data_IF_121130593325
#
_entry.id   IF_121130593325
#
_cell.length_a   1.000
_cell.length_b   1.000
_cell.length_c   1.000
_cell.angle_alpha   90.00
_cell.angle_beta   90.00
_cell.angle_gamma   90.00
#
_symmetry.space_group_name_H-M   'P 1'
#
loop_
_entity.id
_entity.type
_entity.pdbx_description
1 polymer ?
#
# COMPACT_ATOMS: atom_id res chain seq x y z
N UNK A 1 -18.97 -26.79 7.97
CA UNK A 1 -18.50 -27.75 7.30
C UNK A 1 -18.78 -27.13 5.21
N UNK A 2 -19.56 -25.85 5.05
CA UNK A 2 -19.53 -25.27 4.03
C UNK A 2 -18.25 -24.59 3.49
N UNK A 3 -17.46 -23.83 4.13
CA UNK A 3 -16.35 -23.70 4.27
C UNK A 3 -14.76 -24.23 4.11
N UNK A 4 -14.78 -25.28 4.70
CA UNK A 4 -13.66 -26.30 3.94
C UNK A 4 -14.07 -26.78 2.93
N UNK A 5 -15.37 -27.08 2.11
CA UNK A 5 -15.49 -27.21 0.53
C UNK A 5 -15.36 -25.99 -0.17
N UNK A 6 -15.17 -25.02 0.12
CA UNK A 6 -15.42 -23.36 -0.97
C UNK A 6 -13.77 -23.18 -0.71
N UNK A 7 -13.06 -23.67 0.33
CA UNK A 7 -11.99 -23.26 0.35
C UNK A 7 -10.74 -23.62 -0.84
N UNK A 8 -10.91 -24.92 -1.00
CA UNK A 8 -10.15 -25.78 -2.35
C UNK A 8 -10.76 -24.97 -3.73
N UNK A 9 -11.72 -24.13 -3.61
CA UNK A 9 -12.27 -23.52 -4.74
C UNK A 9 -11.58 -21.77 -5.01
N UNK A 10 -11.30 -21.95 -4.21
CA UNK A 10 -10.97 -20.21 -3.80
C UNK A 10 -9.59 -20.08 -3.91
N UNK A 11 -8.52 -20.84 -3.13
CA UNK A 11 -7.33 -21.12 -2.97
C UNK A 11 -6.89 -22.46 -2.87
N UNK A 12 -7.16 -23.14 -3.83
CA UNK A 12 -6.66 -24.50 -3.47
C UNK A 12 -4.85 -24.75 -2.39
N UNK A 13 -4.27 -24.21 -2.96
CA UNK A 13 -3.09 -24.30 -2.60
C UNK A 13 -2.58 -23.91 -0.94
N UNK A 14 -3.64 -23.24 -0.59
CA UNK A 14 -4.11 -22.38 0.99
C UNK A 14 -3.24 -22.98 1.69
N UNK A 15 -3.89 -24.47 2.12
CA UNK A 15 -3.13 -25.06 3.33
C UNK A 15 -1.73 -25.90 3.01
N UNK A 16 -1.33 -25.44 1.67
CA UNK A 16 -0.04 -25.97 1.29
C UNK A 16 1.31 -24.87 1.42
N UNK A 17 0.84 -24.13 2.27
CA UNK A 17 1.10 -22.33 2.52
C UNK A 17 1.56 -22.58 3.70
N UNK A 18 3.22 -22.57 3.94
CA UNK A 18 3.52 -21.96 5.80
C UNK A 18 2.92 -20.54 6.07
N UNK A 19 3.14 -20.29 7.78
CA UNK A 19 3.19 -19.10 7.48
C UNK A 19 3.67 -17.38 7.00
N UNK A 20 5.13 -17.77 6.53
CA UNK A 20 6.05 -16.81 6.26
C UNK A 20 5.47 -16.30 4.62
N UNK A 21 5.06 -17.78 3.88
CA UNK A 21 4.42 -17.61 2.17
C UNK A 21 3.33 -16.86 2.56
N UNK A 22 2.14 -17.44 3.46
CA UNK A 22 1.30 -16.42 3.70
C UNK A 22 1.51 -14.82 4.08
N UNK A 23 2.18 -14.46 5.04
CA UNK A 23 1.93 -13.51 4.86
C UNK A 23 2.91 -12.70 4.08
N UNK A 24 3.59 -13.29 2.62
CA UNK A 24 4.24 -12.93 1.96
C UNK A 24 3.46 -12.65 0.93
N UNK A 25 2.38 -13.40 0.97
CA UNK A 25 1.14 -12.83 -0.14
C UNK A 25 0.28 -11.94 0.23
N UNK A 26 0.33 -11.93 1.55
CA UNK A 26 -0.54 -10.28 2.17
C UNK A 26 0.22 -9.25 1.70
N UNK A 27 1.40 -9.24 1.99
CA UNK A 27 2.27 -8.11 1.41
C UNK A 27 2.07 -7.61 -0.28
N UNK A 28 1.96 -8.60 -0.85
CA UNK A 28 1.69 -8.65 -2.63
C UNK A 28 0.48 -8.33 -2.51
N UNK A 29 -0.98 -8.69 -2.01
CA UNK A 29 -2.24 -8.13 -1.92
C UNK A 29 -1.86 -6.08 -1.72
N UNK A 30 -1.02 -5.94 -0.41
CA UNK A 30 -0.59 -4.64 -0.33
C UNK A 30 -0.47 -3.62 -1.56
N UNK A 31 0.88 -4.08 -2.06
CA UNK A 31 1.17 -3.87 -3.98
C UNK A 31 0.05 -3.59 -4.47
N UNK A 32 -1.03 -4.82 -5.01
CA UNK A 32 -2.05 -4.83 -5.77
C UNK A 32 -3.36 -3.34 -5.34
N UNK A 33 -3.23 -3.72 -3.90
CA UNK A 33 -3.63 -2.76 -3.73
C UNK A 33 -3.68 -0.76 -3.43
N UNK A 34 -1.65 -0.85 -3.57
CA UNK A 34 -1.22 0.04 -3.71
C UNK A 34 -1.11 0.95 -5.20
N UNK A 35 -0.93 0.17 -5.88
CA UNK A 35 -1.02 0.58 -7.32
C UNK A 35 -2.00 0.10 -8.51
N UNK A 36 -2.49 -0.73 -8.34
CA UNK A 36 -3.82 -0.96 -9.02
C UNK A 36 -5.27 -0.22 -8.53
N UNK A 37 -5.40 -1.11 -7.31
CA UNK A 37 -7.28 -0.16 -6.69
C UNK A 37 -7.21 1.22 -6.15
N UNK A 38 -5.83 1.63 -5.28
CA UNK A 38 -5.97 2.88 -4.71
C UNK A 38 -4.84 3.93 -5.15
N UNK A 39 -4.20 3.98 -6.03
CA UNK A 39 -3.42 4.59 -6.86
C UNK A 39 -3.08 5.71 -6.32
N UNK A 40 -4.36 6.80 -6.78
CA UNK A 40 -4.80 8.32 -6.39
C UNK A 40 -4.43 8.91 -4.89
N UNK A 41 -4.55 7.88 -3.85
CA UNK A 41 -4.54 8.10 -2.35
C UNK A 41 -2.77 8.37 -2.31
N UNK A 42 -1.98 7.11 -2.91
CA UNK A 42 -1.03 7.08 -2.91
C UNK A 42 0.03 8.14 -3.59
N UNK A 43 -0.44 9.10 -4.56
CA UNK A 43 -0.02 9.58 -5.26
C UNK A 43 -0.14 11.22 -4.24
N UNK A 44 -1.58 10.96 -4.00
CA UNK A 44 -1.95 12.23 -2.82
C UNK A 44 -0.91 11.93 -1.69
N UNK A 45 -0.99 11.49 -1.10
CA UNK A 45 0.36 10.92 0.21
C UNK A 45 1.49 11.78 -0.36
N UNK A 46 2.41 11.29 -1.06
CA UNK A 46 3.61 11.77 -1.90
C UNK A 46 3.73 13.46 -2.32
N UNK A 47 2.65 13.48 -2.70
CA UNK A 47 2.55 15.26 -3.69
C UNK A 47 2.47 16.07 -2.25
N UNK A 48 1.38 15.64 -1.30
CA UNK A 48 0.96 16.40 -0.11
C UNK A 48 2.86 16.36 0.67
N UNK A 49 3.76 14.96 0.64
CA UNK A 49 4.66 15.52 1.57
C UNK A 49 5.77 15.66 0.54
N UNK A 50 6.05 15.81 -0.33
CA UNK A 50 7.18 16.73 -1.83
C UNK A 50 6.79 18.17 -1.26
N UNK A 51 5.27 18.60 -0.96
CA UNK A 51 5.17 19.98 -1.25
C UNK A 51 4.91 20.62 0.42
N UNK A 52 4.97 19.59 1.68
CA UNK A 52 5.32 20.65 2.83
C UNK A 52 6.89 20.69 2.67
N UNK A 53 7.71 19.47 2.49
CA UNK A 53 9.07 19.48 2.48
C UNK A 53 9.70 20.68 1.94
N UNK A 54 9.66 21.79 1.67
CA UNK A 54 10.13 22.63 0.96
C UNK A 54 11.72 23.16 1.28
N UNK A 55 11.45 23.33 2.43
CA UNK A 55 12.87 23.81 3.23
C UNK A 55 13.98 22.41 3.83
N UNK A 56 13.15 20.71 3.49
CA UNK A 56 13.82 19.93 3.96
C UNK A 56 14.52 19.35 2.78
N UNK A 57 15.66 19.31 2.11
CA UNK A 57 16.51 19.30 0.91
C UNK A 57 15.88 17.62 0.86
N UNK A 58 16.33 17.09 1.89
CA UNK A 58 16.71 14.94 1.61
C UNK A 58 15.18 14.36 1.54
N UNK A 59 14.17 15.12 2.89
CA UNK A 59 12.90 14.70 2.79
C UNK A 59 12.12 15.03 1.79
N UNK A 60 12.27 16.23 1.13
CA UNK A 60 11.77 16.69 -0.17
C UNK A 60 11.93 15.65 -1.29
N UNK A 61 13.52 15.44 -1.24
CA UNK A 61 13.68 14.60 -2.39
C UNK A 61 13.64 13.29 -2.44
N UNK A 62 13.39 12.39 -1.26
CA UNK A 62 12.83 11.36 -0.70
C UNK A 62 11.35 11.02 -1.37
N UNK A 63 11.05 12.48 -0.75
CA UNK A 63 9.15 12.10 -1.31
C UNK A 63 8.46 12.30 -2.56
N UNK A 64 9.81 12.84 -3.16
CA UNK A 64 9.67 13.24 -5.00
C UNK A 64 10.18 12.07 -5.65
N UNK A 65 10.96 10.78 -5.12
CA UNK A 65 11.21 9.70 -5.55
C UNK A 65 10.12 8.81 -5.23
N UNK A 66 9.41 8.84 -4.29
CA UNK A 66 8.81 8.24 -3.91
C UNK A 66 7.12 8.47 -4.56
N UNK A 67 7.19 9.65 -4.93
CA UNK A 67 5.85 10.00 -5.77
C UNK A 67 5.86 9.26 -7.38
N UNK A 68 7.18 9.92 -7.68
CA UNK A 68 8.04 9.31 -9.37
C UNK A 68 7.83 7.92 -9.11
N UNK A 69 8.40 7.01 -8.43
CA UNK A 69 7.92 5.51 -7.93
C UNK A 69 6.63 5.05 -8.07
N UNK A 70 5.99 5.91 -7.32
CA UNK A 70 4.27 5.27 -7.36
C UNK A 70 3.50 5.62 -8.64
N UNK A 71 3.91 6.80 -9.59
CA UNK A 71 3.70 6.67 -11.07
C UNK A 71 3.96 5.53 -11.69
N UNK A 72 5.45 5.57 -11.78
CA UNK A 72 5.49 4.33 -12.72
C UNK A 72 5.52 2.91 -12.40
N UNK A 73 5.40 2.58 -11.21
CA UNK A 73 4.88 1.20 -10.67
C UNK A 73 3.48 1.55 -11.09
N UNK A 74 2.26 1.87 -11.17
CA UNK A 74 1.11 2.19 -11.28
C UNK A 74 1.00 2.02 -12.99
N UNK A 75 1.65 2.39 -13.73
CA UNK A 75 1.87 2.90 -15.00
C UNK A 75 2.15 1.17 -15.60
N UNK A 76 3.14 0.74 -15.14
CA UNK A 76 3.64 -0.38 -15.34
C UNK A 76 2.94 -1.94 -15.07
N UNK A 77 1.96 -1.29 -14.07
CA UNK A 77 1.10 -2.42 -13.49
C UNK A 77 -0.02 -2.51 -13.98
N UNK A 78 -0.41 -1.23 -14.58
CA UNK A 78 -2.10 -1.09 -15.14
C UNK A 78 -1.43 -1.58 -16.82
N UNK A 79 -0.02 -1.56 -17.22
CA UNK A 79 -0.10 -2.16 -18.61
C UNK A 79 -0.05 -3.93 -18.42
N UNK A 80 0.75 -4.30 -17.19
CA UNK A 80 0.80 -5.49 -16.69
C UNK A 80 -0.17 -6.49 -16.98
N UNK A 81 -0.90 -5.95 -16.52
CA UNK A 81 -2.69 -5.99 -16.32
C UNK A 81 -3.47 -6.67 -17.35
N UNK A 82 -3.14 -5.81 -18.25
CA UNK A 82 -3.79 -5.26 -19.48
C UNK A 82 -3.56 -6.80 -20.50
N UNK A 83 -1.95 -6.83 -20.21
CA UNK A 83 -1.38 -8.17 -21.18
C UNK A 83 -1.79 -9.69 -20.54
N UNK A 84 -2.40 -9.60 -19.04
CA UNK A 84 -2.04 -10.82 -18.37
C UNK A 84 -3.59 -11.08 -18.12
N UNK A 85 -4.49 -10.10 -19.07
CA UNK A 85 -5.95 -10.54 -18.51
C UNK A 85 -6.54 -10.93 -17.35
N UNK A 86 -5.91 -9.93 -16.24
CA UNK A 86 -6.05 -9.79 -14.92
C UNK A 86 -6.80 -8.46 -14.29
N UNK A 87 -7.93 -8.59 -13.95
CA UNK A 87 -8.98 -7.39 -13.27
C UNK A 87 -7.82 -6.31 -13.01
N UNK A 88 -7.35 -6.82 -11.47
CA UNK A 88 -6.73 -5.95 -10.33
C UNK A 88 -5.80 -6.43 -9.48
N UNK A 89 -5.51 -7.94 -9.36
CA UNK A 89 -5.31 -8.83 -8.07
C UNK A 89 -4.26 -9.69 -8.82
N UNK A 90 -3.22 -9.95 -8.68
CA UNK A 90 -2.21 -10.63 -9.00
C UNK A 90 -2.39 -12.05 -8.01
N UNK A 91 -2.74 -13.28 -8.61
CA UNK A 91 -2.94 -14.58 -8.00
C UNK A 91 -1.57 -15.22 -7.84
N UNK A 92 -1.20 -15.82 -6.31
CA UNK A 92 -0.40 -16.16 -6.01
C UNK A 92 -0.58 -17.77 -5.47
N UNK A 93 -0.11 -18.30 -6.05
CA UNK A 93 -0.22 -20.02 -5.35
C UNK A 93 1.42 -20.25 -4.56
N UNK A 94 1.29 -22.01 -4.09
CA UNK A 94 2.08 -22.01 -3.52
C UNK A 94 3.99 -22.63 -4.57
N UNK A 95 3.43 -22.64 -6.02
CA UNK A 95 4.66 -22.38 -6.76
C UNK A 95 5.87 -21.80 -7.33
N UNK A 96 4.48 -19.79 -6.91
CA UNK A 96 4.84 -18.78 -7.46
C UNK A 96 5.22 -17.79 -6.21
N UNK A 97 4.86 -18.02 -5.06
CA UNK A 97 4.51 -17.30 -3.30
C UNK A 97 6.19 -16.73 -3.52
N UNK A 98 7.05 -17.82 -3.55
CA UNK A 98 8.47 -17.99 -3.51
C UNK A 98 9.34 -16.80 -4.42
N UNK A 99 9.13 -16.97 -5.77
CA UNK A 99 9.46 -16.53 -7.13
C UNK A 99 9.40 -14.68 -7.08
N UNK A 100 11.14 -14.69 -7.68
CA UNK A 100 11.26 -13.43 -8.07
C UNK A 100 10.52 -12.34 -8.07
N UNK A 101 9.43 -12.01 -8.67
CA UNK A 101 8.51 -10.89 -8.90
C UNK A 101 7.44 -10.75 -7.53
N UNK A 102 7.25 -11.91 -6.58
CA UNK A 102 6.12 -12.07 -5.54
C UNK A 102 7.28 -11.65 -4.37
N UNK A 103 8.87 -11.59 -4.15
CA UNK A 103 9.83 -11.33 -3.14
C UNK A 103 10.07 -9.59 -3.72
N UNK A 104 10.52 -9.29 -5.15
CA UNK A 104 10.56 -7.76 -5.49
C UNK A 104 9.53 -7.06 -5.05
N UNK A 105 7.40 -7.78 -5.27
CA UNK A 105 7.10 -6.62 -5.01
C UNK A 105 6.68 -6.73 -3.36
N UNK A 106 6.88 -7.44 -2.56
CA UNK A 106 6.84 -7.82 -1.06
C UNK A 106 8.20 -6.76 -0.75
N UNK A 107 9.32 -6.49 -1.22
CA UNK A 107 10.48 -6.63 -0.59
C UNK A 107 10.38 -4.71 -0.90
N UNK A 108 9.72 -3.82 -2.01
CA UNK A 108 8.98 -2.77 -2.69
C UNK A 108 8.29 -2.28 -1.10
N UNK A 109 6.87 -3.00 -0.92
CA UNK A 109 6.29 -2.52 0.07
C UNK A 109 6.69 -2.15 1.43
N UNK A 110 7.88 -3.07 1.57
CA UNK A 110 8.51 -3.13 2.77
C UNK A 110 9.46 -1.62 3.50
N UNK A 111 9.84 -1.43 1.91
CA UNK A 111 11.01 -0.23 1.64
C UNK A 111 9.86 0.72 2.02
N UNK A 112 9.16 1.25 1.03
CA UNK A 112 7.86 2.18 0.89
C UNK A 112 7.07 2.42 2.20
N UNK A 113 6.92 1.56 2.76
CA UNK A 113 6.15 1.25 3.73
C UNK A 113 7.10 1.90 5.39
N UNK A 114 8.37 1.49 5.76
CA UNK A 114 9.49 1.96 6.00
C UNK A 114 9.29 3.70 5.82
N UNK A 115 10.00 3.90 4.30
CA UNK A 115 9.88 5.45 4.04
C UNK A 115 8.87 5.92 4.68
N UNK A 116 7.73 6.05 3.98
CA UNK A 116 6.41 6.67 4.62
C UNK A 116 6.36 7.17 6.02
N UNK A 117 6.51 5.52 6.66
CA UNK A 117 6.78 6.03 7.90
C UNK A 117 7.35 7.03 8.57
N UNK A 118 8.90 7.39 8.33
CA UNK A 118 10.05 7.85 8.99
C UNK A 118 10.02 9.29 8.06
N UNK A 119 8.92 9.57 6.77
CA UNK A 119 8.61 10.68 6.14
C UNK A 119 7.68 11.26 7.18
N UNK A 120 6.45 10.34 8.17
CA UNK A 120 5.00 11.24 8.68
C UNK A 120 6.26 11.34 10.53
N UNK A 121 6.96 10.82 10.47
CA UNK A 121 7.44 11.01 11.68
C UNK A 121 8.26 12.33 11.83
N UNK A 122 9.23 12.52 10.35
CA UNK A 122 9.81 13.54 9.86
C UNK A 122 8.80 15.11 10.15
N UNK A 123 7.87 14.68 9.29
CA UNK A 123 6.78 15.50 9.39
C UNK A 123 6.17 16.07 10.63
N UNK A 124 6.03 15.39 11.62
CA UNK A 124 5.23 15.93 13.17
C UNK A 124 6.00 16.34 13.99
N UNK A 125 6.04 17.22 14.48
CA UNK A 125 6.47 18.15 15.41
C UNK A 125 6.01 17.59 17.10
N UNK A 126 5.08 17.44 16.79
CA UNK A 126 3.86 16.56 18.11
C UNK A 126 4.04 15.02 17.73
N UNK A 127 5.20 14.42 19.03
CA UNK A 127 4.99 12.51 19.11
C UNK A 127 3.61 12.07 18.67
N UNK A 128 2.76 12.57 19.63
CA UNK A 128 1.81 11.96 19.60
C UNK A 128 0.85 11.95 18.03
N UNK A 129 0.87 12.95 17.58
CA UNK A 129 0.66 12.94 16.13
C UNK A 129 1.09 12.40 15.06
N UNK A 130 2.63 12.29 15.47
CA UNK A 130 3.41 11.32 14.64
C UNK A 130 2.68 9.85 14.56
N UNK A 131 2.76 9.26 16.07
CA UNK A 131 2.23 8.18 16.37
C UNK A 131 0.91 7.90 15.63
N UNK A 132 -0.10 8.65 15.90
CA UNK A 132 -1.41 8.64 15.60
C UNK A 132 -1.19 8.16 13.73
N UNK A 133 -0.81 9.10 12.63
CA UNK A 133 -0.83 9.04 11.51
C UNK A 133 0.22 7.82 11.13
N UNK A 134 1.82 7.36 11.48
CA UNK A 134 1.89 6.31 11.61
C UNK A 134 1.50 4.92 11.79
N UNK A 135 0.57 4.63 13.08
CA UNK A 135 -0.43 4.05 12.94
C UNK A 135 -1.27 3.25 11.85
N UNK A 136 -2.02 4.95 11.95
CA UNK A 136 -2.77 4.88 10.74
C UNK A 136 -2.74 3.81 9.32
N UNK A 137 -1.08 4.63 8.66
CA UNK A 137 -0.26 4.36 7.42
C UNK A 137 -0.39 2.63 7.92
N UNK A 138 0.17 2.44 9.16
CA UNK A 138 0.75 0.69 9.92
C UNK A 138 -0.24 -0.38 9.12
N UNK A 139 -1.28 0.08 9.96
CA UNK A 139 -2.77 -0.61 10.14
C UNK A 139 -3.58 -0.42 8.77
N UNK A 140 -3.43 0.34 7.79
CA UNK A 140 -4.16 0.03 6.83
C UNK A 140 -3.65 -0.91 5.98
N UNK A 141 -2.30 -1.09 5.81
CA UNK A 141 -1.62 -1.95 5.01
C UNK A 141 -1.25 -3.28 5.42
N UNK A 142 -1.42 -3.63 7.13
CA UNK A 142 -1.16 -4.81 7.83
C UNK A 142 -3.16 -4.87 7.53
N UNK A 143 -4.02 -4.37 7.83
CA UNK A 143 -5.35 -5.30 7.23
C UNK A 143 -5.31 -5.90 5.80
N UNK A 144 -4.47 -5.56 5.31
CA UNK A 144 -3.98 -6.44 3.98
C UNK A 144 -3.20 -7.56 3.87
N UNK A 145 -2.09 -7.38 4.40
CA UNK A 145 -1.16 -8.44 5.24
C UNK A 145 -2.32 -9.61 5.68
N UNK A 146 -2.78 -9.28 6.89
CA UNK A 146 -3.97 -10.05 7.58
C UNK A 146 -4.96 -10.79 6.20
N UNK A 147 -5.22 -10.45 5.64
CA UNK A 147 -6.18 -11.11 4.68
C UNK A 147 -5.06 -12.26 3.70
N UNK A 148 -3.83 -12.26 3.67
CA UNK A 148 -3.16 -13.11 3.19
C UNK A 148 -3.09 -14.64 3.62
N UNK A 149 -3.50 -14.10 5.56
CA UNK A 149 -4.10 -15.61 6.06
C UNK A 149 -5.29 -15.90 5.79
N UNK A 150 -6.24 -15.69 4.72
CA UNK A 150 -7.41 -16.09 4.63
C UNK A 150 -7.37 -16.51 3.64
N UNK A 151 -7.99 -17.44 3.50
CA UNK A 151 -8.17 -18.75 2.15
C UNK A 151 -9.36 -18.34 1.28
N UNK A 152 -10.26 -17.37 2.03
CA UNK A 152 -11.43 -16.31 0.78
C UNK A 152 -10.77 -15.32 0.48
N UNK A 153 -9.64 -14.84 0.16
CA UNK A 153 -9.00 -13.65 -0.11
C UNK A 153 -9.49 -13.34 -1.65
N UNK A 154 -9.39 -14.29 -2.48
CA UNK A 154 -9.85 -14.30 -3.69
C UNK A 154 -11.46 -14.70 -4.06
N UNK A 155 -12.22 -14.77 -3.42
CA UNK A 155 -13.27 -14.76 -2.91
C UNK A 155 -14.38 -13.75 -3.36
N UNK A 156 -13.91 -12.77 -2.75
CA UNK A 156 -14.38 -11.44 -2.13
C UNK A 156 -14.03 -10.29 -3.59
N UNK A 157 -12.89 -10.45 -4.54
CA UNK A 157 -12.02 -9.53 -4.94
C UNK A 157 -11.81 -8.17 -4.59
N UNK A 158 -11.77 -7.22 -5.03
CA UNK A 158 -11.12 -5.77 -4.38
C UNK A 158 -11.85 -5.32 -3.14
N UNK A 159 -13.23 -6.02 -2.85
CA UNK A 159 -14.09 -5.60 -1.89
C UNK A 159 -13.28 -5.82 -0.28
N UNK A 160 -12.32 -6.89 -0.24
CA UNK A 160 -11.71 -7.28 0.90
C UNK A 160 -10.68 -5.81 1.07
N UNK A 161 -10.42 -5.25 0.62
CA UNK A 161 -9.42 -4.19 0.28
C UNK A 161 -9.90 -2.67 0.44
N UNK A 162 -11.38 -2.49 1.41
CA UNK A 162 -12.42 -1.75 1.09
C UNK A 162 -11.89 -0.55 2.32
N UNK A 163 -11.11 -1.72 3.25
CA UNK A 163 -11.43 -0.99 4.75
C UNK A 163 -9.94 -0.02 4.99
N UNK A 164 -8.68 -1.32 4.55
CA UNK A 164 -7.49 -0.85 4.12
C UNK A 164 -7.23 0.63 3.18
N UNK A 165 -8.37 0.73 2.29
CA UNK A 165 -8.41 1.68 1.57
C UNK A 165 -8.88 2.99 1.77
N UNK A 166 -9.85 3.18 2.65
CA UNK A 166 -10.56 3.89 3.34
C UNK A 166 -9.38 4.73 4.69
N UNK A 167 -9.01 3.81 5.01
CA UNK A 167 -8.12 4.23 5.73
C UNK A 167 -6.38 5.38 5.27
N UNK A 168 -6.13 4.63 4.47
CA UNK A 168 -5.36 5.43 3.21
C UNK A 168 -5.72 6.60 2.83
N UNK A 169 -6.58 6.55 2.18
CA UNK A 169 -8.21 7.73 1.47
C UNK A 169 -7.84 9.04 2.85
N UNK A 170 -7.95 8.03 4.02
CA UNK A 170 -8.43 9.37 4.98
C UNK A 170 -7.47 10.30 5.70
N UNK A 171 -5.99 9.10 5.63
CA UNK A 171 -4.50 9.46 5.54
C UNK A 171 -4.26 10.76 4.52
N UNK A 172 -4.81 10.52 3.09
CA UNK A 172 -4.19 11.17 2.11
C UNK A 172 -5.15 12.55 1.99
N UNK A 173 -5.89 12.44 2.39
CA UNK A 173 -6.98 14.09 2.86
C UNK A 173 -6.69 14.49 3.82
N UNK A 174 -6.09 14.10 4.90
CA UNK A 174 -5.47 14.80 6.39
C UNK A 174 -4.48 15.63 5.67
N UNK A 175 -3.49 14.91 4.46
CA UNK A 175 -2.35 15.44 4.59
C UNK A 175 -2.91 16.28 3.69
N UNK A 176 -3.65 15.98 1.94
CA UNK A 176 -3.96 17.13 1.55
C UNK A 176 -4.80 18.50 2.06
N UNK A 177 -5.22 18.36 2.52
CA UNK A 177 -5.84 19.40 3.66
C UNK A 177 -4.86 20.37 4.47
N UNK A 178 -4.13 19.89 5.05
CA UNK A 178 -2.87 19.85 5.55
C UNK A 178 -2.01 21.04 4.87
N UNK A 179 -1.68 20.52 3.39
CA UNK A 179 -1.03 21.19 3.02
C UNK A 179 -1.43 22.39 1.57
N UNK A 180 -2.46 22.33 1.98
CA UNK A 180 -3.38 23.55 1.51
C UNK A 180 -3.15 24.75 2.28
N UNK A 181 -3.51 24.32 3.79
CA UNK A 181 -2.79 25.21 4.32
C UNK A 181 -1.51 25.99 4.69
N UNK A 182 -1.10 25.02 4.45
CA UNK A 182 0.67 24.99 4.51
C UNK A 182 1.27 26.44 3.56
N UNK A 183 0.57 25.99 2.20
CA UNK A 183 0.88 26.68 1.08
C UNK A 183 0.19 27.81 0.87
N UNK A 184 -0.96 28.31 1.57
CA UNK A 184 -1.27 29.41 2.05
C UNK A 184 -0.85 30.69 3.55
N UNK A 185 -0.41 29.42 4.47
CA UNK A 185 0.69 30.26 5.49
C UNK A 185 2.17 31.08 4.52
N UNK A 186 2.48 30.11 3.62
CA UNK A 186 3.93 30.56 2.76
C UNK A 186 3.48 31.68 1.76
N UNK A 187 2.61 31.77 1.39
CA UNK A 187 2.29 32.93 0.16
C UNK A 187 2.12 34.04 1.51
N UNK A 188 1.63 34.30 2.60
CA UNK A 188 1.61 35.48 3.12
C UNK A 188 3.12 36.07 4.18
N UNK A 189 3.97 35.26 3.52
CA UNK A 189 5.21 35.76 4.20
C UNK A 189 5.99 35.86 3.44
#
# INVERSE_FOLDING_TARGET
MRLHMEIPRWNPDFVNLNIFEKLVMGINLSYDQMFSVQPVSLIAIYLSLYLIFLRKSLSRLVSLALLIMSILLTVIQKKLFTILDFDTIYHFCSQNVDGYLSLARTSLILILSASTTILLFILQKERRMAWILSATYVVSYSGTVMLGLSPTIYASGQRVLMVSGLMTSALAAYLVVRTIAHLKSARIN
#
